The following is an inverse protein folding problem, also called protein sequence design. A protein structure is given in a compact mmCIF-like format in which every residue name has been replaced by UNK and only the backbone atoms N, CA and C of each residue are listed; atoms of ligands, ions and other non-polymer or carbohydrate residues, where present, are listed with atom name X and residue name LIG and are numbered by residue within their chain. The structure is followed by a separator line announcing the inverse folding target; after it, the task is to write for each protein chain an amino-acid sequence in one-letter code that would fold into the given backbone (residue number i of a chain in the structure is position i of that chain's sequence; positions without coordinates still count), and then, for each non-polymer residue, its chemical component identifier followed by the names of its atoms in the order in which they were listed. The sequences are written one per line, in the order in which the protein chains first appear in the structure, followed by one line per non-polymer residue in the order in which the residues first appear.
data_IF_754982563381
#
_entry.id   IF_754982563381
#
_cell.length_a   1.000
_cell.length_b   1.000
_cell.length_c   1.000
_cell.angle_alpha   90.00
_cell.angle_beta   90.00
_cell.angle_gamma   90.00
#
_symmetry.space_group_name_H-M   'P 1'
#
loop_
_entity.id
_entity.type
_entity.pdbx_description
1 polymer ?
#
# COMPACT_ATOMS: atom_id res chain seq x y z
N UNK A 1 2.35 -9.90 -26.01
CA UNK A 1 3.18 -10.17 -25.47
C UNK A 1 2.55 -10.41 -23.90
N UNK A 2 2.36 -12.07 -23.66
CA UNK A 2 1.62 -11.68 -22.75
C UNK A 2 2.76 -11.76 -21.58
N UNK A 3 2.40 -10.35 -20.82
CA UNK A 3 3.18 -10.40 -19.21
C UNK A 3 3.20 -11.26 -18.73
N UNK A 4 4.72 -12.20 -17.97
CA UNK A 4 4.53 -13.39 -17.20
C UNK A 4 4.52 -12.94 -15.64
N UNK A 5 3.09 -12.86 -14.92
CA UNK A 5 3.02 -12.42 -13.74
C UNK A 5 4.65 -12.79 -12.73
N UNK A 6 4.69 -11.39 -12.04
CA UNK A 6 5.99 -12.09 -11.20
C UNK A 6 5.56 -13.18 -10.14
N UNK A 7 6.29 -14.48 -9.86
CA UNK A 7 6.04 -15.37 -8.96
C UNK A 7 6.82 -14.85 -7.54
N UNK A 8 6.41 -14.45 -6.27
CA UNK A 8 7.20 -13.89 -5.44
C UNK A 8 7.54 -14.76 -5.01
N UNK A 9 7.28 -16.10 -4.96
CA UNK A 9 7.28 -17.14 -3.95
C UNK A 9 8.73 -18.23 -4.69
N UNK A 10 8.33 -17.95 -6.18
CA UNK A 10 9.71 -18.51 -7.04
C UNK A 10 10.11 -17.90 -8.13
N UNK A 11 10.59 -16.43 -7.70
CA UNK A 11 10.98 -15.77 -8.77
C UNK A 11 11.62 -15.58 -10.18
N UNK A 12 12.50 -17.14 -9.55
CA UNK A 12 13.37 -17.52 -10.79
C UNK A 12 13.24 -19.43 -10.84
N UNK A 13 14.61 -19.75 -11.70
CA UNK A 13 14.71 -21.04 -11.67
C UNK A 13 15.22 -21.75 -10.28
N UNK A 14 15.69 -20.96 -9.76
CA UNK A 14 16.27 -21.66 -8.27
C UNK A 14 15.69 -21.98 -7.15
N UNK A 15 14.77 -22.19 -7.53
CA UNK A 15 13.35 -22.70 -6.64
C UNK A 15 12.47 -21.87 -5.66
N UNK A 16 12.25 -22.24 -4.61
CA UNK A 16 10.92 -21.44 -3.83
C UNK A 16 11.86 -20.35 -2.43
N UNK A 17 11.76 -19.39 -2.61
CA UNK A 17 12.36 -18.52 -1.13
C UNK A 17 12.57 -19.11 -0.17
N UNK A 18 13.60 -19.01 0.46
CA UNK A 18 13.40 -19.10 2.16
C UNK A 18 12.36 -18.95 2.86
N UNK A 19 11.74 -17.63 2.89
CA UNK A 19 10.55 -17.19 3.90
C UNK A 19 9.70 -17.86 3.07
N UNK A 20 9.23 -18.53 1.79
CA UNK A 20 7.85 -19.45 1.70
C UNK A 20 8.33 -21.39 1.92
N UNK A 21 9.91 -20.99 2.19
CA UNK A 21 9.73 -22.65 2.74
C UNK A 21 9.01 -23.61 3.18
N UNK A 22 8.48 -22.88 4.58
CA UNK A 22 7.98 -23.74 5.01
C UNK A 22 6.26 -23.44 4.86
N UNK A 23 5.87 -22.24 4.24
CA UNK A 23 4.83 -22.63 3.84
C UNK A 23 4.46 -23.33 2.18
N UNK A 24 5.60 -23.56 1.53
CA UNK A 24 5.35 -24.34 0.57
C UNK A 24 4.78 -26.21 0.81
N UNK A 25 6.03 -25.94 1.68
CA UNK A 25 5.70 -27.72 1.99
C UNK A 25 4.21 -27.86 2.87
N UNK A 26 3.92 -27.21 3.28
CA UNK A 26 2.81 -27.30 3.89
C UNK A 26 1.67 -26.71 3.07
N UNK A 27 1.59 -26.20 1.57
CA UNK A 27 0.77 -25.94 0.66
C UNK A 27 0.80 -27.43 -0.08
N UNK A 28 2.04 -28.18 -0.43
CA UNK A 28 2.19 -29.50 -1.14
C UNK A 28 1.52 -30.58 -0.36
N UNK A 29 1.47 -30.49 0.69
CA UNK A 29 0.45 -31.25 1.32
C UNK A 29 -1.30 -31.35 0.97
N UNK A 30 -1.78 -29.96 0.68
CA UNK A 30 -2.94 -30.12 0.85
C UNK A 30 -3.74 -30.42 0.13
N UNK A 31 -5.11 -30.61 0.19
CA UNK A 31 -6.12 -31.20 -0.91
C UNK A 31 -6.41 -30.10 -1.70
N UNK A 32 -6.57 -30.00 -3.11
CA UNK A 32 -7.04 -28.92 -3.97
C UNK A 32 -8.45 -28.78 -3.76
N UNK A 33 -8.99 -29.82 -3.88
CA UNK A 33 -10.29 -29.01 -3.48
C UNK A 33 -10.49 -28.26 -2.10
N UNK A 34 -10.18 -29.00 -1.15
CA UNK A 34 -10.44 -28.44 0.12
C UNK A 34 -9.71 -26.82 0.10
N UNK A 35 -8.72 -26.19 -0.62
CA UNK A 35 -8.23 -25.20 -0.90
C UNK A 35 -9.09 -24.20 -2.00
N UNK A 36 -9.91 -25.01 -3.03
CA UNK A 36 -11.18 -24.38 -3.30
C UNK A 36 -12.05 -24.06 -2.66
N UNK A 37 -12.59 -24.84 -1.64
CA UNK A 37 -13.61 -24.49 -1.15
C UNK A 37 -13.38 -23.39 0.45
N UNK A 38 -12.15 -23.31 0.72
CA UNK A 38 -11.70 -22.19 1.29
C UNK A 38 -11.64 -20.88 0.58
N UNK A 39 -11.36 -21.00 -0.49
CA UNK A 39 -11.25 -19.61 -1.10
C UNK A 39 -12.76 -19.03 -1.48
N UNK A 40 -13.57 -20.19 -1.94
CA UNK A 40 -14.91 -19.66 -1.83
C UNK A 40 -15.69 -19.42 -0.87
N UNK A 41 -15.71 -19.77 0.52
CA UNK A 41 -15.62 -19.52 1.99
C UNK A 41 -15.01 -18.24 2.20
N UNK A 42 -13.81 -17.76 1.86
CA UNK A 42 -13.43 -16.41 1.90
C UNK A 42 -14.31 -14.90 1.62
N UNK A 43 -14.42 -15.52 0.10
CA UNK A 43 -15.34 -14.79 -0.59
C UNK A 43 -16.69 -14.31 -0.21
N UNK A 44 -17.24 -15.91 0.28
CA UNK A 44 -18.50 -15.31 1.11
C UNK A 44 -18.50 -14.84 2.53
N UNK A 45 -17.45 -14.48 3.10
CA UNK A 45 -17.17 -14.04 4.38
C UNK A 45 -17.23 -12.73 3.78
N UNK A 46 -16.39 -12.04 2.47
CA UNK A 46 -15.72 -10.99 2.37
C UNK A 46 -17.16 -10.16 1.76
N UNK A 47 -18.28 -10.99 0.85
CA UNK A 47 -19.85 -10.43 0.83
C UNK A 47 -20.65 -10.51 2.00
N UNK A 48 -20.37 -11.45 2.83
CA UNK A 48 -21.41 -11.48 4.08
C UNK A 48 -20.89 -9.84 5.01
N UNK A 49 -19.63 -9.73 5.14
CA UNK A 49 -19.10 -8.48 5.72
C UNK A 49 -19.65 -7.11 4.96
N UNK A 50 -19.65 -7.09 3.65
CA UNK A 50 -19.70 -5.51 3.17
C UNK A 50 -17.70 -5.18 2.69
N UNK A 51 -17.30 -5.70 2.45
CA UNK A 51 -15.66 -5.69 2.14
C UNK A 51 -15.86 -5.42 0.90
N UNK A 52 -16.66 -4.99 0.18
CA UNK A 52 -16.33 -4.36 -1.03
C UNK A 52 -15.84 -2.87 -1.73
N UNK A 53 -15.57 -2.37 -2.67
CA UNK A 53 -15.28 -1.24 -2.90
C UNK A 53 -15.72 -0.39 -4.23
N UNK A 54 -16.44 0.67 -4.39
CA UNK A 54 -17.19 1.23 -5.25
C UNK A 54 -15.93 1.51 -6.42
N UNK A 55 -16.78 1.07 -7.55
CA UNK A 55 -16.57 1.79 -8.58
C UNK A 55 -17.07 3.21 -9.37
N UNK A 56 -15.68 4.11 -9.13
CA UNK A 56 -16.21 5.44 -9.58
C UNK A 56 -16.39 5.89 -10.97
N UNK A 57 -17.52 6.33 -11.38
CA UNK A 57 -17.86 6.78 -13.26
C UNK A 57 -18.83 5.65 -13.46
N UNK A 58 -19.26 4.91 -12.90
CA UNK A 58 -20.31 3.90 -13.50
C UNK A 58 -21.91 4.52 -12.59
N UNK A 59 -22.79 4.76 -14.00
CA UNK A 59 -24.24 5.00 -13.15
C UNK A 59 -24.49 4.44 -12.13
N UNK A 60 -24.23 2.84 -12.21
CA UNK A 60 -24.59 2.50 -11.47
C UNK A 60 -23.35 1.71 -10.65
N UNK A 61 -23.61 2.21 -9.49
CA UNK A 61 -22.45 2.01 -8.56
C UNK A 61 -22.17 0.41 -7.94
N UNK A 62 -22.10 -0.32 -8.93
CA UNK A 62 -21.81 -1.79 -8.91
C UNK A 62 -20.40 -2.10 -7.93
N UNK A 63 -21.17 -2.31 -6.61
CA UNK A 63 -19.72 -3.38 -5.61
C UNK A 63 -19.53 -4.08 -6.14
N UNK A 64 -17.76 -4.01 -6.36
CA UNK A 64 -17.61 -5.12 -6.27
C UNK A 64 -16.70 -6.09 -5.28
N UNK A 65 -16.46 -7.05 -4.94
CA UNK A 65 -15.78 -7.63 -3.87
C UNK A 65 -14.06 -7.41 -4.40
N UNK A 66 -14.06 -6.97 -3.23
CA UNK A 66 -12.16 -6.95 -3.07
C UNK A 66 -11.82 -8.44 -2.97
N UNK A 67 -10.91 -8.87 -4.55
CA UNK A 67 -10.18 -10.21 -4.56
C UNK A 67 -9.24 -10.42 -3.38
N UNK A 68 -9.95 -11.59 -2.81
CA UNK A 68 -8.82 -12.00 -2.34
C UNK A 68 -8.36 -13.47 -2.20
N UNK A 69 -6.69 -13.23 -2.12
CA UNK A 69 -6.11 -14.24 -1.69
C UNK A 69 -5.74 -15.33 -1.00
N UNK A 70 -5.93 -16.22 -0.98
CA UNK A 70 -6.13 -17.46 0.33
C UNK A 70 -4.15 -17.58 0.22
N UNK A 71 -3.59 -17.06 -0.47
CA UNK A 71 -1.51 -17.30 -0.39
C UNK A 71 -1.27 -15.81 0.96
N UNK A 72 -0.73 -15.88 1.49
CA UNK A 72 -0.14 -14.81 2.30
C UNK A 72 1.43 -14.40 1.57
N UNK A 73 1.25 -13.39 0.96
CA UNK A 73 2.86 -12.53 1.16
C UNK A 73 3.47 -12.94 2.32
N UNK A 74 4.68 -13.29 2.56
CA UNK A 74 5.57 -13.78 3.52
C UNK A 74 7.00 -12.51 3.42
N UNK A 75 6.89 -11.77 3.80
CA UNK A 75 8.21 -11.19 4.64
C UNK A 75 8.96 -11.45 5.08
N UNK A 76 10.26 -12.08 4.84
CA UNK A 76 11.01 -12.28 6.04
C UNK A 76 11.46 -11.17 7.26
N UNK A 77 11.64 -11.29 8.42
CA UNK A 77 12.22 -10.15 9.44
C UNK A 77 13.13 -9.09 8.88
N UNK A 78 13.82 -9.46 7.92
CA UNK A 78 14.94 -8.76 7.13
C UNK A 78 14.66 -7.50 6.50
N UNK A 79 13.55 -8.08 5.23
CA UNK A 79 12.82 -7.44 4.05
C UNK A 79 11.94 -6.97 4.86
N UNK A 80 11.02 -7.20 6.31
CA UNK A 80 10.25 -6.12 6.76
C UNK A 80 11.17 -4.91 7.61
N UNK A 81 12.38 -5.42 8.16
CA UNK A 81 13.26 -4.23 8.64
C UNK A 81 13.48 -3.26 7.78
N UNK A 82 13.80 -4.08 6.81
CA UNK A 82 13.99 -2.94 5.14
C UNK A 82 13.45 -1.66 4.89
N UNK A 83 12.08 -2.25 4.74
CA UNK A 83 10.93 -1.74 4.04
C UNK A 83 10.82 -0.99 5.13
N UNK A 84 10.56 -1.13 6.49
CA UNK A 84 10.50 -0.28 7.33
C UNK A 84 10.93 0.77 7.35
N UNK A 85 12.12 0.83 7.23
CA UNK A 85 13.24 1.87 7.24
C UNK A 85 12.78 2.33 6.31
N UNK A 86 12.73 1.94 5.34
CA UNK A 86 12.85 2.84 3.91
C UNK A 86 11.17 3.89 4.07
N UNK A 87 10.30 3.56 4.84
CA UNK A 87 8.87 4.10 4.78
C UNK A 87 9.10 5.07 5.87
N UNK A 88 9.19 4.56 7.09
CA UNK A 88 9.66 5.55 8.24
C UNK A 88 10.74 6.91 7.66
N UNK A 89 11.60 7.11 6.90
CA UNK A 89 12.16 8.00 6.45
C UNK A 89 11.40 8.61 5.27
N UNK A 90 10.44 7.82 4.47
CA UNK A 90 9.59 8.52 3.26
C UNK A 90 8.48 9.70 3.97
N UNK A 91 8.39 8.70 5.32
CA UNK A 91 6.59 9.49 5.96
C UNK A 91 7.59 10.76 6.58
N UNK A 92 8.77 10.79 7.35
CA UNK A 92 9.26 11.50 7.94
C UNK A 92 9.69 13.18 6.95
N UNK A 93 10.45 12.36 6.08
CA UNK A 93 10.23 13.35 4.31
C UNK A 93 9.17 14.03 4.09
N UNK A 94 7.65 13.78 4.58
CA UNK A 94 6.70 14.23 3.76
C UNK A 94 6.32 14.68 4.63
N UNK A 95 6.17 14.72 6.21
CA UNK A 95 5.83 15.59 7.08
C UNK A 95 6.39 16.72 7.18
N UNK A 96 8.06 16.28 6.94
CA UNK A 96 8.96 17.46 6.93
C UNK A 96 8.51 18.65 5.66
N UNK A 97 8.10 17.64 4.90
CA UNK A 97 7.82 19.01 3.54
C UNK A 97 6.70 19.77 3.52
N UNK A 98 6.03 18.90 4.45
CA UNK A 98 4.32 19.39 4.83
C UNK A 98 4.57 20.99 5.15
N UNK A 99 4.87 20.49 6.98
CA UNK A 99 5.82 21.44 8.05
C UNK A 99 6.23 22.55 7.25
N UNK A 100 7.02 22.39 6.19
CA UNK A 100 8.30 23.83 5.71
C UNK A 100 6.97 24.83 4.26
N UNK A 101 6.13 23.77 3.73
CA UNK A 101 5.21 24.52 2.75
C UNK A 101 4.10 25.25 2.92
N UNK A 102 3.20 24.97 4.56
CA UNK A 102 2.83 26.07 5.32
C UNK A 102 3.27 26.47 6.00
N UNK A 103 4.79 26.98 6.56
CA UNK A 103 5.73 27.52 7.28
C UNK A 103 6.81 28.47 6.27
N UNK A 104 8.01 27.81 6.50
CA UNK A 104 8.95 28.33 6.09
C UNK A 104 9.20 28.74 4.44
N UNK A 105 8.57 27.60 4.26
CA UNK A 105 8.58 27.60 2.45
C UNK A 105 10.35 27.63 2.23
N UNK A 106 10.96 27.11 2.53
CA UNK A 106 12.58 27.40 2.27
C UNK A 106 12.89 26.00 1.40
N UNK A 107 12.38 24.98 0.97
CA UNK A 107 12.62 24.16 -0.22
C UNK A 107 12.01 24.95 -1.47
N UNK A 108 11.10 25.57 -1.65
CA UNK A 108 10.14 26.88 -2.67
C UNK A 108 11.37 27.92 -2.95
N UNK A 109 12.34 28.44 -1.52
CA UNK A 109 13.10 29.63 -1.77
C UNK A 109 14.32 28.83 -2.41
N UNK A 110 14.53 28.14 -1.87
CA UNK A 110 15.55 27.01 -2.52
C UNK A 110 15.82 26.67 -3.95
N UNK A 111 14.32 26.95 -4.57
CA UNK A 111 13.82 26.14 -5.96
C UNK A 111 14.20 25.31 -6.08
N UNK A 112 14.27 24.16 -5.20
CA UNK A 112 13.87 22.61 -5.61
C UNK A 112 12.71 21.87 -5.63
N UNK A 113 11.74 22.71 -5.52
CA UNK A 113 10.54 22.85 -5.46
C UNK A 113 10.04 23.88 -6.63
N UNK A 114 9.13 24.17 -8.06
CA UNK A 114 8.65 24.82 -8.70
C UNK A 114 7.52 25.30 -7.65
N UNK A 115 7.38 26.45 -7.76
CA UNK A 115 6.31 27.31 -6.45
C UNK A 115 4.73 27.31 -7.14
N UNK A 116 4.95 26.98 -8.71
CA UNK A 116 3.68 26.33 -9.02
C UNK A 116 2.61 25.27 -9.00
N UNK A 117 3.98 24.41 -8.82
CA UNK A 117 3.64 22.59 -8.35
C UNK A 117 2.35 23.11 -6.20
N UNK A 118 3.14 24.13 -6.03
CA UNK A 118 2.13 23.80 -4.57
C UNK A 118 0.69 24.72 -5.19
N UNK A 119 1.19 26.23 -5.43
CA UNK A 119 -0.33 27.14 -6.02
C UNK A 119 -1.16 26.25 -6.63
N UNK A 120 -1.09 25.99 -7.90
CA UNK A 120 -2.12 24.72 -8.50
C UNK A 120 -2.10 23.82 -8.50
N UNK A 121 -2.00 23.42 -7.10
CA UNK A 121 -2.49 22.20 -6.20
C UNK A 121 -3.72 21.96 -5.96
N UNK A 122 -4.88 21.67 -6.13
CA UNK A 122 -5.94 21.98 -5.18
C UNK A 122 -5.96 21.25 -3.66
N UNK A 123 -5.03 20.44 -3.54
CA UNK A 123 -4.92 19.61 -2.38
C UNK A 123 -4.12 20.78 -1.11
N UNK A 124 -3.71 21.83 -1.90
CA UNK A 124 -3.02 22.62 -0.88
C UNK A 124 -4.27 23.87 -0.33
N UNK A 125 -4.48 23.88 1.09
CA UNK A 125 -5.40 24.83 1.53
C UNK A 125 -4.43 26.19 2.34
N UNK A 126 -4.71 26.76 1.41
CA UNK A 126 -4.10 28.54 2.20
C UNK A 126 -4.14 29.01 3.67
N UNK A 127 -5.84 28.23 3.72
CA UNK A 127 -5.85 28.24 5.35
C UNK A 127 -5.55 27.40 6.18
N UNK A 128 -4.19 26.64 5.86
CA UNK A 128 -3.54 26.22 7.12
C UNK A 128 -2.14 26.59 6.87
N UNK A 129 -2.41 27.91 6.40
CA UNK A 129 -0.87 28.56 6.23
C UNK A 129 -0.37 29.02 7.74
N UNK A 130 0.69 28.19 8.35
CA UNK A 130 0.60 29.03 9.95
C UNK A 130 -0.01 28.05 11.13
N UNK A 131 -0.45 26.96 10.63
CA UNK A 131 -1.38 25.86 11.45
C UNK A 131 -0.40 24.68 11.98
N UNK A 132 -0.01 24.43 13.07
CA UNK A 132 0.14 23.29 13.62
C UNK A 132 -0.53 21.89 14.07
N UNK A 133 -0.20 21.02 13.52
CA UNK A 133 -1.08 20.14 13.80
C UNK A 133 -1.53 19.48 15.18
N UNK A 134 -1.56 18.70 15.82
CA UNK A 134 -1.14 17.96 16.68
C UNK A 134 0.05 16.97 16.58
N UNK A 135 1.05 17.30 17.74
CA UNK A 135 2.28 16.54 17.78
C UNK A 135 3.01 16.68 16.58
N UNK A 136 2.85 17.99 15.90
CA UNK A 136 3.38 18.47 14.54
C UNK A 136 3.41 17.47 13.42
N UNK A 137 2.22 16.28 13.35
CA UNK A 137 2.21 15.52 12.47
C UNK A 137 1.39 15.88 11.25
N UNK A 138 1.59 15.76 10.30
CA UNK A 138 0.66 16.07 9.37
C UNK A 138 -0.11 14.35 8.93
N UNK A 139 1.20 13.85 8.41
CA UNK A 139 0.22 12.76 8.31
C UNK A 139 0.39 11.22 9.41
N UNK A 140 -0.70 11.47 9.57
CA UNK A 140 -0.84 10.06 10.78
C UNK A 140 -1.33 8.46 10.55
N UNK A 141 -1.56 8.49 8.91
CA UNK A 141 -1.73 7.26 8.40
C UNK A 141 -1.69 7.07 7.28
N UNK A 142 -0.46 6.06 6.81
CA UNK A 142 -0.40 5.65 5.27
C UNK A 142 -0.51 4.64 4.58
N UNK A 143 -0.94 4.42 4.04
CA UNK A 143 -1.04 3.20 2.95
C UNK A 143 -0.02 3.09 1.87
N UNK A 144 0.54 2.04 2.05
CA UNK A 144 1.56 1.66 0.81
C UNK A 144 1.64 0.41 0.02
N UNK A 145 1.78 0.51 -1.36
CA UNK A 145 1.39 -0.32 -2.34
C UNK A 145 2.80 -0.69 -2.89
#
# INVERSE_FOLDING_TARGET
MRLVAFDEMQPDSTGVRQSYAAYDRWWQQQDPARLSEKMRDAERVFRKTGITFAVYGEEEAAERLIPFDIVPRILSGTEWRRLTQGIEQRVQALNAFLDDIYHRQEILRAGRVPKRLIAENEAFLPEMIGVRPPAGVYTHSIGVD
#
